data_IF_249963697656
#
_entry.id   IF_249963697656
#
_cell.length_a   1.000
_cell.length_b   1.000
_cell.length_c   1.000
_cell.angle_alpha   90.00
_cell.angle_beta   90.00
_cell.angle_gamma   90.00
#
_symmetry.space_group_name_H-M   'P 1'
#
loop_
_entity.id
_entity.type
_entity.pdbx_description
1 polymer ?
#
# COMPACT_ATOMS: atom_id res chain seq x y z
N UNK A 1 -17.88 19.17 -21.11
CA UNK A 1 -16.99 17.94 -21.39
C UNK A 1 -16.57 17.06 -20.62
N UNK A 2 -16.36 15.55 -20.83
CA UNK A 2 -16.01 14.65 -19.97
C UNK A 2 -14.81 14.68 -19.93
N UNK A 3 -14.31 14.98 -18.27
CA UNK A 3 -13.03 14.82 -17.99
C UNK A 3 -12.09 13.51 -18.52
N UNK A 4 -11.50 13.14 -19.21
CA UNK A 4 -10.48 12.20 -19.54
C UNK A 4 -10.08 11.47 -18.12
N UNK A 5 -10.36 10.71 -18.61
CA UNK A 5 -9.91 9.29 -17.55
C UNK A 5 -8.32 9.36 -17.66
N UNK A 6 -7.62 9.90 -16.48
CA UNK A 6 -6.45 9.96 -16.85
C UNK A 6 -5.86 7.93 -17.13
N UNK A 7 -5.47 7.26 -17.73
CA UNK A 7 -4.74 6.44 -17.39
C UNK A 7 -3.08 6.42 -16.94
N UNK A 8 -2.88 5.56 -16.17
CA UNK A 8 -1.20 5.56 -15.15
C UNK A 8 -0.09 6.44 -16.57
N UNK A 9 -0.31 5.20 -17.63
CA UNK A 9 0.42 6.05 -18.72
C UNK A 9 -0.41 5.94 -20.00
N UNK A 10 -0.28 7.00 -20.84
CA UNK A 10 -0.88 7.00 -23.02
C UNK A 10 -0.01 6.15 -23.40
N UNK A 11 1.17 5.69 -22.78
CA UNK A 11 1.94 4.87 -23.96
C UNK A 11 2.60 3.30 -23.32
N UNK A 12 2.07 2.21 -23.65
CA UNK A 12 1.89 1.15 -23.08
C UNK A 12 3.87 0.65 -22.34
N UNK A 13 4.49 1.69 -21.87
CA UNK A 13 5.77 1.76 -21.06
C UNK A 13 6.26 0.25 -20.06
N UNK A 14 5.19 -0.34 -19.99
CA UNK A 14 5.38 -2.06 -18.96
C UNK A 14 6.47 -1.73 -17.66
N UNK A 15 6.10 -0.75 -17.70
CA UNK A 15 6.60 -0.17 -16.19
C UNK A 15 5.87 -0.56 -14.93
N UNK A 16 5.46 -1.43 -14.38
CA UNK A 16 5.58 -2.07 -13.30
C UNK A 16 6.11 -2.46 -11.72
N UNK A 17 5.75 -1.72 -10.78
CA UNK A 17 6.61 -2.36 -9.45
C UNK A 17 5.62 -2.04 -8.04
N UNK A 18 5.27 -3.24 -7.10
CA UNK A 18 4.44 -2.66 -6.34
C UNK A 18 5.20 -2.51 -5.05
N UNK A 19 6.57 -1.66 -5.24
CA UNK A 19 6.73 -1.43 -4.21
C UNK A 19 6.70 0.42 -3.55
N UNK A 20 5.61 0.95 -4.72
CA UNK A 20 5.15 2.31 -4.39
C UNK A 20 4.00 1.74 -3.31
N UNK A 21 2.78 0.73 -3.55
CA UNK A 21 1.69 0.77 -2.74
C UNK A 21 2.68 0.06 -1.21
N UNK A 22 3.60 -0.87 -1.39
CA UNK A 22 4.27 -1.32 0.09
C UNK A 22 4.93 0.03 0.95
N UNK A 23 5.42 1.22 0.30
CA UNK A 23 5.77 2.36 1.00
C UNK A 23 5.29 3.06 1.29
N UNK A 24 3.91 3.32 0.60
CA UNK A 24 2.27 3.50 1.14
C UNK A 24 2.21 3.24 2.44
N UNK A 25 1.81 1.87 2.26
CA UNK A 25 1.31 1.57 3.54
C UNK A 25 1.88 1.33 4.61
N UNK A 26 3.64 1.62 4.54
CA UNK A 26 4.37 2.03 5.84
C UNK A 26 4.35 3.01 6.15
N UNK A 27 4.20 3.99 5.44
CA UNK A 27 3.71 5.39 5.62
C UNK A 27 2.73 5.52 6.61
N UNK A 28 1.42 4.60 6.16
CA UNK A 28 0.14 4.85 6.96
C UNK A 28 0.50 4.53 8.35
N UNK A 29 1.18 2.99 8.79
CA UNK A 29 1.70 2.39 9.86
C UNK A 29 2.48 3.94 10.49
N UNK A 30 3.36 4.25 9.83
CA UNK A 30 3.92 5.24 10.89
C UNK A 30 3.22 6.67 11.39
N UNK A 31 2.60 7.00 10.44
CA UNK A 31 1.41 8.22 10.67
C UNK A 31 0.54 7.86 11.90
N UNK A 32 -0.07 6.60 11.58
CA UNK A 32 -1.20 5.83 13.15
C UNK A 32 -0.32 5.88 14.34
N UNK A 33 1.18 5.01 14.15
CA UNK A 33 2.08 5.50 15.34
C UNK A 33 2.34 7.22 16.00
N UNK A 34 2.66 7.60 14.86
CA UNK A 34 2.85 8.90 15.81
C UNK A 34 1.26 9.80 15.97
N UNK A 35 0.24 9.71 15.46
CA UNK A 35 -0.97 10.07 16.07
C UNK A 35 -1.11 9.63 17.36
N UNK A 36 -0.68 8.34 17.70
CA UNK A 36 -0.65 7.70 18.67
C UNK A 36 0.45 8.07 19.87
N UNK A 37 1.27 8.38 19.09
CA UNK A 37 2.59 9.17 20.48
C UNK A 37 1.85 10.52 20.59
N UNK A 38 1.10 11.26 20.10
CA UNK A 38 0.57 12.45 20.23
C UNK A 38 -0.62 11.91 21.28
N UNK A 39 -2.19 11.32 21.10
CA UNK A 39 -2.96 10.97 22.20
C UNK A 39 -2.85 10.54 23.47
N UNK A 40 -1.11 10.16 23.66
CA UNK A 40 -0.81 9.36 24.50
C UNK A 40 -0.41 10.59 25.37
N UNK A 41 -0.41 12.15 25.21
CA UNK A 41 -0.23 13.16 26.22
C UNK A 41 -1.58 13.10 27.03
N UNK A 42 -0.80 14.14 28.40
CA UNK A 42 -1.77 14.36 29.45
C UNK A 42 -2.70 14.97 28.75
N UNK A 43 -2.05 16.14 28.23
CA UNK A 43 -3.42 17.16 27.69
C UNK A 43 -2.40 17.62 26.17
N UNK A 44 -4.00 18.05 25.13
CA UNK A 44 -3.25 18.09 24.04
C UNK A 44 -3.15 19.69 24.12
N UNK A 45 -2.46 20.43 22.91
CA UNK A 45 -2.63 21.63 22.88
C UNK A 45 -3.17 21.74 21.05
N UNK A 46 -3.21 22.98 21.03
CA UNK A 46 -3.63 24.03 20.03
C UNK A 46 -2.80 23.08 18.38
N UNK A 47 -1.34 23.19 18.86
CA UNK A 47 -0.03 22.55 17.90
C UNK A 47 -0.48 21.28 17.71
N UNK A 48 -0.72 20.29 18.75
CA UNK A 48 -1.39 18.74 18.68
C UNK A 48 -2.40 18.51 17.93
N UNK A 49 -3.65 19.51 17.77
CA UNK A 49 -4.82 19.18 17.32
C UNK A 49 -4.14 19.51 15.91
N UNK A 50 -3.31 20.62 15.56
CA UNK A 50 -2.91 20.44 14.00
C UNK A 50 -2.54 19.56 13.12
N UNK A 51 -1.65 19.31 14.12
CA UNK A 51 -0.68 18.28 13.86
C UNK A 51 -1.52 16.78 13.83
N UNK A 52 -2.19 16.41 14.46
CA UNK A 52 -3.05 14.95 14.50
C UNK A 52 -3.99 15.33 13.04
N UNK A 53 -4.24 16.40 12.89
CA UNK A 53 -5.21 17.06 11.33
C UNK A 53 -4.10 16.70 10.73
N UNK A 54 -2.92 16.59 10.53
CA UNK A 54 -2.55 16.79 8.97
C UNK A 54 -1.66 15.47 8.98
N UNK A 55 -1.85 14.61 10.15
CA UNK A 55 -1.28 13.44 9.97
C UNK A 55 -2.05 12.50 9.65
N UNK A 56 -3.45 12.84 9.69
CA UNK A 56 -4.28 12.23 9.54
C UNK A 56 -4.68 12.58 7.77
N UNK A 57 -4.76 13.31 7.44
CA UNK A 57 -4.69 14.23 5.94
C UNK A 57 -3.73 13.43 5.02
N UNK A 58 -2.53 13.03 5.17
CA UNK A 58 -1.46 12.02 4.84
C UNK A 58 -1.62 10.97 4.77
N UNK A 59 -2.50 10.20 6.27
CA UNK A 59 -2.97 8.81 6.52
C UNK A 59 -3.91 8.63 4.94
N UNK A 60 -4.63 9.38 4.68
CA UNK A 60 -5.52 8.91 3.78
C UNK A 60 -5.62 9.41 2.45
N UNK A 61 -4.69 10.32 1.97
CA UNK A 61 -3.47 10.17 0.74
C UNK A 61 -3.08 9.17 0.73
N UNK A 62 -2.03 8.66 1.32
CA UNK A 62 -1.36 7.30 1.03
C UNK A 62 -2.32 6.25 1.06
N UNK A 63 -3.22 6.39 1.84
CA UNK A 63 -4.46 5.01 1.46
C UNK A 63 -5.10 4.94 0.47
N UNK A 64 -5.10 5.72 -0.76
CA UNK A 64 -5.44 6.21 -1.93
C UNK A 64 -4.30 5.89 -2.82
N UNK A 65 -3.23 6.34 -2.44
CA UNK A 65 -2.07 5.69 -3.35
C UNK A 65 -1.71 4.12 -3.00
N UNK A 66 -1.90 3.46 -2.31
CA UNK A 66 -2.28 2.58 -2.47
C UNK A 66 -3.04 1.75 -3.64
N UNK A 67 -4.29 2.05 -3.29
CA UNK A 67 -5.26 2.12 -4.01
C UNK A 67 -5.35 1.68 -5.48
N UNK A 68 -4.40 3.15 -5.49
CA UNK A 68 -4.53 3.61 -7.32
C UNK A 68 -3.22 2.65 -7.65
N UNK A 69 -2.19 2.36 -7.15
CA UNK A 69 -1.04 1.62 -7.62
C UNK A 69 -1.19 0.17 -8.16
N UNK A 70 -1.93 -0.36 -7.03
CA UNK A 70 -2.79 -1.80 -6.97
C UNK A 70 -3.94 -1.94 -8.26
N UNK A 71 -5.15 -1.01 -8.29
CA UNK A 71 -5.75 -0.67 -9.63
C UNK A 71 -4.95 -1.12 -11.23
N UNK A 72 -3.71 -0.13 -11.10
CA UNK A 72 -2.94 0.19 -12.31
C UNK A 72 -2.28 -1.55 -12.16
N UNK A 73 -1.44 -1.75 -11.22
CA UNK A 73 -1.06 -3.28 -11.86
C UNK A 73 -2.20 -4.34 -12.01
N UNK A 74 -3.21 -4.47 -11.22
CA UNK A 74 -3.90 -5.47 -11.38
C UNK A 74 -5.08 -5.28 -12.58
N UNK A 75 -5.38 -4.04 -13.01
CA UNK A 75 -5.76 -3.79 -14.09
C UNK A 75 -5.27 -3.88 -15.49
N UNK A 76 -3.51 -3.15 -15.57
CA UNK A 76 -3.42 -3.34 -16.81
C UNK A 76 -2.08 -3.97 -16.72
N UNK A 77 -1.58 -4.85 -15.87
CA UNK A 77 -0.53 -5.79 -16.39
C UNK A 77 -1.16 -6.89 -15.66
N UNK A 78 -1.92 -7.79 -14.97
CA UNK A 78 -2.30 -8.85 -15.11
C UNK A 78 -3.34 -9.24 -15.85
N UNK A 79 -2.69 -10.42 -16.40
CA UNK A 79 -4.05 -10.60 -17.31
C UNK A 79 -4.32 -12.57 -17.25
N UNK A 80 -5.36 -13.00 -18.41
CA UNK A 80 -5.32 -14.47 -18.23
C UNK A 80 -4.37 -15.27 -17.25
N UNK A 81 -3.44 -15.37 -18.00
CA UNK A 81 -2.68 -16.57 -17.75
C UNK A 81 -1.70 -16.21 -16.12
N UNK A 82 -1.77 -15.15 -15.98
CA UNK A 82 -1.13 -15.19 -14.32
C UNK A 82 -2.92 -15.39 -13.31
N UNK A 83 -3.86 -14.90 -13.67
CA UNK A 83 -5.39 -15.04 -12.99
C UNK A 83 -5.16 -16.72 -12.54
N UNK A 84 -4.97 -17.52 -13.74
CA UNK A 84 -5.15 -18.97 -13.84
C UNK A 84 -3.88 -19.28 -13.01
N UNK A 85 -2.78 -19.04 -12.73
CA UNK A 85 -1.79 -19.17 -11.78
C UNK A 85 -2.03 -19.04 -10.28
N UNK A 86 -2.80 -17.88 -10.27
CA UNK A 86 -3.12 -17.13 -8.99
C UNK A 86 -4.60 -16.91 -8.78
N UNK A 87 -5.61 -17.78 -8.62
CA UNK A 87 -6.90 -17.51 -8.55
C UNK A 87 -7.26 -16.50 -7.59
N UNK A 88 -6.66 -16.69 -6.44
CA UNK A 88 -7.34 -15.58 -5.45
C UNK A 88 -6.70 -14.72 -5.98
N UNK A 89 -6.34 -13.66 -6.66
CA UNK A 89 -5.85 -12.72 -7.39
C UNK A 89 -6.65 -11.34 -7.58
N UNK A 90 -8.01 -11.79 -8.17
CA UNK A 90 -9.39 -11.00 -7.62
C UNK A 90 -9.38 -10.66 -6.04
N UNK A 91 -9.72 -11.63 -4.93
CA UNK A 91 -10.25 -11.66 -4.02
C UNK A 91 -8.92 -10.74 -3.31
N UNK A 92 -7.65 -11.10 -3.94
CA UNK A 92 -6.90 -10.34 -3.12
C UNK A 92 -6.47 -8.58 -3.53
N UNK A 93 -6.95 -8.22 -4.59
CA UNK A 93 -7.16 -7.02 -4.93
C UNK A 93 -8.10 -6.27 -4.54
N UNK A 94 -9.16 -7.07 -4.33
CA UNK A 94 -10.52 -6.46 -3.74
C UNK A 94 -10.55 -6.00 -2.11
N UNK A 95 -9.57 -7.06 -1.38
CA UNK A 95 -9.58 -7.13 -0.02
C UNK A 95 -8.57 -6.04 0.31
N UNK A 96 -7.47 -5.85 -0.40
CA UNK A 96 -6.94 -4.33 -0.37
C UNK A 96 -7.68 -3.58 -0.19
N UNK A 97 -8.60 -2.84 -1.45
CA UNK A 97 -9.54 -2.02 -1.58
C UNK A 97 -10.09 -1.78 -0.32
N UNK A 98 -11.01 -2.75 0.25
CA UNK A 98 -11.73 -2.58 1.48
C UNK A 98 -10.68 -2.45 2.44
N UNK A 99 -9.56 -3.11 2.96
CA UNK A 99 -8.98 -2.82 3.90
C UNK A 99 -8.19 -1.20 3.80
N UNK A 100 -7.39 -0.57 2.70
CA UNK A 100 -7.18 0.60 2.63
C UNK A 100 -8.37 1.75 2.61
N UNK A 101 -9.84 1.33 2.51
CA UNK A 101 -10.56 1.77 3.20
C UNK A 101 -10.61 1.80 4.51
N UNK A 102 -10.76 0.88 4.61
CA UNK A 102 -10.98 0.60 6.67
C UNK A 102 -9.54 1.20 7.41
N UNK A 103 -8.41 1.34 6.59
CA UNK A 103 -7.07 1.95 7.53
C UNK A 103 -7.54 3.55 7.42
N UNK A 104 -7.68 4.16 5.73
CA UNK A 104 -7.78 5.11 5.71
C UNK A 104 -9.02 5.97 6.81
N UNK A 105 -9.86 5.49 6.79
CA UNK A 105 -10.90 6.21 8.10
C UNK A 105 -11.33 6.12 9.52
N UNK A 106 -9.65 5.16 9.80
CA UNK A 106 -9.75 4.80 11.06
C UNK A 106 -8.17 4.92 11.75
N UNK A 107 -7.95 5.46 12.74
CA UNK A 107 -6.84 5.33 13.52
C UNK A 107 -6.83 3.88 13.90
N UNK A 108 -6.38 2.68 13.28
CA UNK A 108 -6.45 1.46 13.54
C UNK A 108 -4.87 0.48 13.04
N UNK A 109 -4.10 0.52 13.93
CA UNK A 109 -2.79 0.17 13.92
C UNK A 109 -2.86 -1.30 12.88
N UNK A 110 -3.35 -2.26 13.62
CA UNK A 110 -4.09 -3.81 13.01
C UNK A 110 -4.78 -3.72 11.48
N UNK A 111 -5.47 -2.77 11.43
CA UNK A 111 -5.93 -2.84 10.19
C UNK A 111 -5.33 -2.64 9.07
N UNK A 112 -3.93 -1.66 9.30
CA UNK A 112 -2.95 -1.28 8.72
C UNK A 112 -2.19 -2.15 8.07
N UNK A 113 -1.38 -3.05 9.37
CA UNK A 113 -0.74 -4.03 9.52
C UNK A 113 -1.18 -5.23 8.39
N UNK A 114 -2.71 -5.71 8.43
CA UNK A 114 -3.21 -6.00 7.85
C UNK A 114 -2.75 -6.42 6.35
N UNK A 115 -3.42 -4.28 6.43
CA UNK A 115 -3.38 -4.05 4.83
C UNK A 115 -1.74 -4.63 3.99
N UNK A 116 -0.23 -4.21 5.04
CA UNK A 116 0.55 -4.65 4.66
C UNK A 116 0.64 -6.01 4.23
N UNK A 117 0.84 -7.00 5.14
CA UNK A 117 0.25 -8.66 4.83
C UNK A 117 -0.29 -8.86 3.34
N UNK A 118 -1.14 -8.07 2.93
CA UNK A 118 -2.04 -8.14 1.76
C UNK A 118 -0.62 -7.55 0.30
N UNK A 119 -0.77 -6.16 0.66
CA UNK A 119 -0.40 -5.62 -0.48
C UNK A 119 1.50 -6.56 -0.29
N UNK A 120 2.27 -6.99 0.32
CA UNK A 120 3.22 -7.96 0.65
C UNK A 120 3.27 -9.04 -0.52
N UNK A 121 1.86 -10.07 -0.45
CA UNK A 121 1.41 -10.77 -0.70
C UNK A 121 0.89 -10.48 -2.26
N UNK A 122 0.62 -9.82 -3.00
CA UNK A 122 0.39 -9.49 -3.62
C UNK A 122 1.73 -8.95 -4.73
N UNK A 123 2.78 -8.46 -4.28
CA UNK A 123 4.31 -7.96 -4.70
C UNK A 123 4.80 -9.59 -5.05
N UNK A 124 4.66 -10.38 -3.97
CA UNK A 124 5.19 -11.93 -3.95
C UNK A 124 4.62 -12.15 -5.60
N UNK A 125 3.24 -12.82 -5.88
CA UNK A 125 2.70 -12.56 -6.67
C UNK A 125 2.98 -12.18 -8.08
N UNK A 126 3.46 -10.74 -7.97
CA UNK A 126 3.39 -9.65 -8.95
C UNK A 126 5.28 -10.27 -9.51
N UNK A 127 6.20 -10.73 -8.99
CA UNK A 127 7.47 -10.84 -8.89
C UNK A 127 7.85 -12.03 -9.38
N UNK A 128 7.00 -13.19 -8.78
CA UNK A 128 7.05 -14.41 -9.19
C UNK A 128 6.25 -14.63 -10.91
N UNK A 129 5.12 -13.99 -11.30
CA UNK A 129 4.74 -13.65 -12.65
C UNK A 129 5.79 -13.30 -13.39
N UNK A 130 6.73 -12.61 -12.79
CA UNK A 130 8.31 -12.25 -13.37
C UNK A 130 8.98 -13.13 -14.10
N UNK A 131 9.00 -14.64 -12.84
CA UNK A 131 10.08 -15.61 -12.50
C UNK A 131 10.82 -14.75 -11.39
N UNK A 132 10.90 -14.29 -10.79
CA UNK A 132 11.67 -13.40 -9.78
C UNK A 132 11.52 -13.90 -8.25
N UNK A 133 12.48 -14.16 -7.67
CA UNK A 133 12.62 -14.85 -6.73
C UNK A 133 11.95 -13.96 -5.77
N UNK A 134 11.43 -14.01 -4.53
CA UNK A 134 11.84 -12.98 -3.14
C UNK A 134 11.86 -13.17 -2.74
N UNK A 135 12.10 -12.29 -1.31
CA UNK A 135 12.57 -12.42 0.17
C UNK A 135 11.92 -11.50 0.73
N UNK A 136 11.55 -11.97 2.35
CA UNK A 136 11.23 -10.86 3.46
C UNK A 136 12.18 -10.80 3.94
N UNK A 137 12.20 -8.82 4.31
CA UNK A 137 13.54 -8.16 4.98
C UNK A 137 12.51 -6.84 5.93
N UNK A 138 13.32 -6.83 7.10
CA UNK A 138 12.76 -5.70 7.74
C UNK A 138 13.28 -4.50 6.92
N UNK A 139 12.57 -3.04 6.76
CA UNK A 139 12.62 -2.16 6.26
C UNK A 139 13.54 -2.29 7.55
N UNK A 140 14.57 -0.79 6.74
CA UNK A 140 15.81 -0.12 7.88
C UNK A 140 15.42 1.35 8.20
N UNK A 141 14.12 1.55 8.38
CA UNK A 141 13.13 2.59 8.98
C UNK A 141 12.27 2.28 9.48
N UNK A 142 11.82 3.39 10.56
CA UNK A 142 10.38 3.29 10.95
C UNK A 142 9.69 2.92 9.71
N UNK A 143 8.07 2.17 9.88
CA UNK A 143 7.90 1.43 11.27
C UNK A 143 8.53 0.14 11.49
N UNK A 144 9.85 -0.16 10.68
CA UNK A 144 10.27 -1.29 10.49
C UNK A 144 9.80 -2.85 10.48
N UNK A 145 8.64 -2.49 9.85
CA UNK A 145 7.95 -4.10 9.31
C UNK A 145 9.17 -4.41 8.46
N UNK A 146 8.40 -5.73 8.20
CA UNK A 146 8.49 -6.63 7.09
C UNK A 146 8.15 -6.30 5.54
N UNK A 147 8.91 -6.48 4.92
CA UNK A 147 8.05 -6.41 3.29
C UNK A 147 8.66 -7.19 2.04
N UNK A 148 8.01 -7.57 0.98
CA UNK A 148 8.72 -8.32 0.37
C UNK A 148 9.68 -7.54 -0.38
N UNK A 149 11.04 -7.74 -0.95
CA UNK A 149 11.51 -7.36 -2.06
C UNK A 149 11.66 -8.71 -3.26
N UNK A 150 12.41 -7.90 -4.30
CA UNK A 150 12.68 -8.95 -5.22
C UNK A 150 14.33 -9.63 -5.33
N UNK A 151 14.37 -10.88 -5.38
CA UNK A 151 16.05 -11.11 -5.81
C UNK A 151 16.34 -10.76 -7.20
N UNK A 152 16.93 -9.48 -6.97
CA UNK A 152 17.82 -9.01 -8.40
C UNK A 152 18.83 -9.11 -8.40
N UNK A 153 19.87 -10.09 -7.78
CA UNK A 153 21.04 -10.39 -7.99
C UNK A 153 20.88 -11.83 -9.18
N UNK A 154 22.25 -11.35 -10.10
CA UNK A 154 22.40 -12.24 -10.98
C UNK A 154 23.45 -13.16 -10.28
#
# INVERSE_FOLDING_TARGET
>A
PFKRASAHCDIPCKIYDPIISQIAVLTMIRLVDLIEEIKNKDSLTIDDHAQISRLIAQKEEHGLKVKDEIRVIWGDYIKQPQLEKYPELHDLAHSIMLLSSKAKQNIDKEATISLLEKVNRFAEIFWDSKNIKTFKSTCPYPPEQEIIYPDLKK
#
